data_IF_207513321324
#
_entry.id   IF_207513321324
#
_cell.length_a   1.000
_cell.length_b   1.000
_cell.length_c   1.000
_cell.angle_alpha   90.00
_cell.angle_beta   90.00
_cell.angle_gamma   90.00
#
_symmetry.space_group_name_H-M   'P 1'
#
loop_
_entity.id
_entity.type
_entity.pdbx_description
1 polymer ?
#
# COMPACT_ATOMS: atom_id res chain seq x y z
N UNK A 1 -9.18 5.38 -5.35
CA UNK A 1 -9.10 5.44 -4.12
C UNK A 1 -8.38 4.87 -3.10
N UNK A 2 -7.12 5.77 -2.47
CA UNK A 2 -6.60 5.29 -1.88
C UNK A 2 -7.12 4.62 -0.24
N UNK A 3 -7.21 3.31 -0.05
CA UNK A 3 -7.69 2.95 1.62
C UNK A 3 -6.73 3.95 2.54
N UNK A 4 -7.49 4.61 3.33
CA UNK A 4 -6.93 5.07 4.11
C UNK A 4 -6.43 4.04 5.43
N UNK A 5 -4.95 4.35 5.88
CA UNK A 5 -4.83 3.59 6.69
C UNK A 5 -5.21 3.29 7.61
N UNK A 6 -5.86 2.80 8.32
CA UNK A 6 -6.26 2.31 9.10
C UNK A 6 -5.61 1.43 10.72
N UNK A 7 -4.39 2.44 11.13
CA UNK A 7 -3.87 2.02 12.30
C UNK A 7 -4.85 1.17 13.11
N UNK A 8 -5.88 1.68 13.94
CA UNK A 8 -6.32 0.80 14.79
C UNK A 8 -6.88 -0.70 14.51
N UNK A 9 -7.63 -0.65 13.55
CA UNK A 9 -7.27 -1.82 12.66
C UNK A 9 -7.02 -2.67 12.81
N UNK A 10 -5.51 -2.07 12.47
CA UNK A 10 -4.37 -2.98 12.30
C UNK A 10 -3.75 -3.19 13.42
N UNK A 11 -3.96 -2.51 14.48
CA UNK A 11 -3.47 -3.00 15.79
C UNK A 11 -4.88 -3.77 16.21
N UNK A 12 -5.60 -3.54 16.24
CA UNK A 12 -7.12 -4.54 16.77
C UNK A 12 -6.37 -6.14 16.26
N UNK A 13 -6.76 -6.21 14.98
CA UNK A 13 -5.88 -7.13 14.09
C UNK A 13 -4.90 -7.91 14.68
N UNK A 14 -4.07 -7.24 14.97
CA UNK A 14 -2.36 -7.76 15.25
C UNK A 14 -2.82 -8.54 16.93
N UNK A 15 -3.65 -8.09 17.87
CA UNK A 15 -4.24 -8.83 18.97
C UNK A 15 -5.23 -9.32 19.21
N UNK A 16 -5.71 -9.41 17.75
CA UNK A 16 -7.18 -10.77 17.73
C UNK A 16 -6.53 -12.07 17.16
N UNK A 17 -4.76 -11.77 16.97
CA UNK A 17 -4.17 -13.20 16.72
C UNK A 17 -4.57 -14.22 15.05
N UNK A 18 -5.23 -12.85 14.06
CA UNK A 18 -5.26 -13.42 13.36
C UNK A 18 -3.69 -13.37 12.22
N UNK A 19 -3.69 -14.61 11.27
CA UNK A 19 -2.72 -14.70 10.38
C UNK A 19 -1.53 -13.47 10.38
N UNK A 20 -0.37 -13.53 10.96
CA UNK A 20 0.49 -12.33 10.38
C UNK A 20 0.66 -11.94 8.90
N UNK A 21 1.02 -13.38 8.23
CA UNK A 21 1.41 -13.84 6.87
C UNK A 21 0.00 -14.31 5.86
N UNK A 22 0.45 -14.78 4.88
CA UNK A 22 -1.00 -15.18 3.79
C UNK A 22 -2.13 -14.32 3.43
N UNK A 23 -2.92 -14.94 2.39
CA UNK A 23 -3.88 -13.74 2.08
C UNK A 23 -4.80 -12.79 2.57
N UNK A 24 -4.97 -13.08 4.32
CA UNK A 24 -5.88 -12.75 4.82
C UNK A 24 -5.00 -12.07 5.99
N UNK A 25 -3.82 -12.15 6.00
CA UNK A 25 -2.62 -11.83 6.93
C UNK A 25 -3.02 -10.18 6.86
N UNK A 26 -2.08 -9.64 7.97
CA UNK A 26 -2.20 -8.35 7.93
C UNK A 26 -0.80 -7.88 7.27
N UNK A 27 0.28 -8.22 7.18
CA UNK A 27 1.35 -7.90 6.14
C UNK A 27 1.05 -7.48 4.62
N UNK A 28 0.60 -8.47 4.30
CA UNK A 28 -0.10 -8.16 2.73
C UNK A 28 -0.34 -7.07 2.52
N UNK A 29 -1.41 -6.50 3.29
CA UNK A 29 -2.63 -5.63 3.24
C UNK A 29 -1.16 -4.30 3.92
N UNK A 30 -0.77 -3.88 4.67
CA UNK A 30 0.29 -3.07 5.16
C UNK A 30 1.25 -2.95 3.77
N UNK A 31 2.20 -3.96 3.42
CA UNK A 31 2.66 -3.52 2.19
C UNK A 31 2.27 -3.00 1.29
N UNK A 32 0.69 -3.39 1.08
CA UNK A 32 0.22 -2.59 0.08
C UNK A 32 -0.46 -1.14 0.32
N UNK A 33 -0.73 -0.61 1.32
CA UNK A 33 -0.79 0.48 1.78
C UNK A 33 0.30 1.04 1.61
N UNK A 34 1.22 0.83 2.69
CA UNK A 34 2.57 1.57 2.55
C UNK A 34 3.24 2.06 0.95
N UNK A 35 2.95 0.87 0.02
CA UNK A 35 3.56 1.45 -1.46
C UNK A 35 2.86 1.69 -1.96
N UNK A 36 1.53 2.01 -2.08
CA UNK A 36 0.19 3.31 -2.27
C UNK A 36 0.53 4.54 -2.04
N UNK A 37 0.80 4.61 -0.83
CA UNK A 37 1.28 5.50 -0.26
C UNK A 37 2.50 6.59 -0.82
N UNK A 38 3.66 5.66 -0.97
CA UNK A 38 4.88 6.39 -1.52
C UNK A 38 4.88 6.67 -2.78
N UNK A 39 4.16 5.64 -3.59
CA UNK A 39 3.90 5.61 -5.60
C UNK A 39 3.64 7.32 -5.29
N UNK A 40 2.01 7.40 -4.02
CA UNK A 40 1.19 8.33 -4.48
C UNK A 40 2.46 9.68 -4.01
N UNK A 41 3.35 9.58 -3.20
CA UNK A 41 3.80 10.50 -2.65
C UNK A 41 4.85 11.22 -3.83
N UNK A 42 5.53 9.97 -4.36
CA UNK A 42 6.58 10.37 -5.79
C UNK A 42 5.89 10.94 -7.09
N UNK A 43 4.92 10.25 -6.80
CA UNK A 43 3.91 11.65 -8.18
C UNK A 43 3.52 12.67 -7.45
N UNK A 44 3.20 13.30 -6.49
CA UNK A 44 3.54 14.36 -5.62
C UNK A 44 4.77 15.30 -5.84
N UNK A 45 5.59 14.61 -5.63
CA UNK A 45 6.69 15.57 -5.46
C UNK A 45 7.27 15.33 -7.02
N UNK A 46 7.16 14.53 -7.92
CA UNK A 46 7.33 14.82 -9.38
C UNK A 46 6.58 16.11 -10.13
N UNK A 47 5.38 15.69 -9.95
CA UNK A 47 4.23 17.11 -10.47
C UNK A 47 5.04 18.49 -10.05
N UNK A 48 4.88 18.33 -8.67
CA UNK A 48 5.95 19.64 -8.08
C UNK A 48 7.01 20.10 -8.32
N UNK A 49 7.77 19.28 -9.07
CA UNK A 49 9.62 19.72 -9.63
C UNK A 49 9.56 19.28 -10.96
N UNK A 50 8.67 19.43 -11.50
CA UNK A 50 8.24 19.31 -13.15
C UNK A 50 8.31 20.71 -13.93
N UNK A 51 9.16 20.21 -14.76
CA UNK A 51 9.36 22.10 -15.55
C UNK A 51 8.48 22.21 -16.09
N UNK A 52 7.32 21.17 -17.07
CA UNK A 52 6.37 21.34 -17.84
C UNK A 52 5.21 21.05 -17.22
N UNK A 53 4.33 21.75 -17.51
CA UNK A 53 2.73 21.50 -16.94
C UNK A 53 2.12 20.53 -16.89
N UNK A 54 2.07 19.68 -16.24
CA UNK A 54 1.73 18.06 -16.43
C UNK A 54 0.88 17.95 -15.26
N UNK A 55 -0.24 17.23 -15.11
CA UNK A 55 -1.56 16.80 -14.81
C UNK A 55 -1.82 15.76 -14.56
N UNK A 56 -2.08 15.20 -13.36
CA UNK A 56 -2.35 13.76 -12.99
C UNK A 56 -3.54 13.16 -14.19
N UNK A 57 -3.31 11.65 -14.98
CA UNK A 57 -4.01 11.50 -15.73
C UNK A 57 -4.72 10.35 -15.30
N UNK A 58 -5.19 10.24 -14.25
CA UNK A 58 -6.15 8.70 -13.28
C UNK A 58 -5.18 8.24 -12.43
N UNK A 59 -5.65 6.49 -12.75
CA UNK A 59 -4.95 6.08 -11.58
C UNK A 59 -4.83 4.43 -12.48
N UNK A 60 -3.90 3.46 -12.84
CA UNK A 60 -3.95 2.04 -13.12
C UNK A 60 -3.96 1.01 -12.45
N UNK A 61 -4.74 0.12 -12.43
CA UNK A 61 -4.32 -1.06 -11.47
C UNK A 61 -3.43 -2.63 -12.13
N UNK A 62 -2.84 -2.51 -10.58
CA UNK A 62 -1.44 -3.57 -11.54
C UNK A 62 -1.81 -5.00 -9.98
N UNK A 63 -1.54 -5.86 -10.42
CA UNK A 63 -1.47 -7.00 -9.93
C UNK A 63 -0.01 -7.36 -9.66
N UNK A 64 0.50 -7.11 -8.27
CA UNK A 64 2.05 -7.40 -7.67
C UNK A 64 2.12 -8.88 -7.43
N UNK A 65 2.94 -9.90 -7.64
CA UNK A 65 3.37 -10.98 -7.16
C UNK A 65 4.12 -10.42 -5.74
N UNK A 66 3.70 -10.99 -4.58
CA UNK A 66 4.11 -10.73 -3.48
C UNK A 66 4.98 -12.01 -3.15
N UNK A 67 6.48 -12.04 -2.83
CA UNK A 67 6.96 -13.16 -2.00
C UNK A 67 6.69 -13.80 -1.27
N UNK A 68 6.06 -15.12 -1.34
CA UNK A 68 5.67 -15.95 -0.48
C UNK A 68 6.10 -16.58 0.72
N UNK A 69 6.35 -15.68 1.65
CA UNK A 69 6.89 -15.53 3.14
C UNK A 69 6.17 -17.31 3.59
N UNK A 70 6.82 -18.18 3.24
CA UNK A 70 6.36 -19.65 3.98
C UNK A 70 7.27 -19.69 5.61
N UNK A 71 6.68 -18.99 6.47
CA UNK A 71 7.34 -19.38 7.79
C UNK A 71 7.50 -20.87 8.18
N UNK A 72 8.33 -21.54 7.85
CA UNK A 72 8.46 -23.13 8.42
C UNK A 72 8.62 -22.86 10.22
#
# INVERSE_FOLDING_TARGET
>A
MTQLFHFDKALKALQEGPALTGKDGILPQLSKQFTEAALSAELGSHLLNDVEARRRNGATKKTIKKPEVTLS
#
